data_IF_507662166517
#
_entry.id   IF_507662166517
#
_cell.length_a   1.000
_cell.length_b   1.000
_cell.length_c   1.000
_cell.angle_alpha   90.00
_cell.angle_beta   90.00
_cell.angle_gamma   90.00
#
_symmetry.space_group_name_H-M   'P 1'
#
loop_
_entity.id
_entity.type
_entity.pdbx_description
1 polymer ?
#
# COMPACT_ATOMS: atom_id res chain seq x y z
N UNK A 1 -13.35 -3.32 32.91
CA UNK A 1 -13.41 -3.78 31.43
C UNK A 1 -12.37 -2.80 31.16
N UNK A 2 -10.67 -2.92 31.07
CA UNK A 2 -10.41 -1.64 31.02
C UNK A 2 -9.58 -1.92 29.22
N UNK A 3 -10.12 -1.31 27.98
CA UNK A 3 -9.80 -1.42 27.11
C UNK A 3 -8.34 -0.77 26.93
N UNK A 4 -7.15 -1.59 26.58
CA UNK A 4 -6.06 -0.92 26.10
C UNK A 4 -6.31 -0.52 25.07
N UNK A 5 -5.97 0.88 24.77
CA UNK A 5 -5.87 1.82 23.96
C UNK A 5 -4.79 1.82 23.32
N UNK A 6 -3.86 1.62 21.82
CA UNK A 6 -2.37 2.33 21.66
C UNK A 6 -2.18 3.30 21.34
N UNK A 7 -2.27 4.20 22.38
CA UNK A 7 -1.40 6.01 22.50
C UNK A 7 0.00 5.79 22.08
N UNK A 8 0.48 6.18 20.98
CA UNK A 8 1.69 6.67 20.26
C UNK A 8 2.24 8.14 21.10
N UNK A 9 3.07 7.62 22.20
CA UNK A 9 3.79 9.02 22.87
C UNK A 9 4.61 9.72 21.92
N UNK A 10 4.56 11.21 21.71
CA UNK A 10 5.13 12.01 21.21
C UNK A 10 6.34 12.25 22.13
N UNK A 11 7.96 12.40 22.66
CA UNK A 11 8.41 13.30 23.65
C UNK A 11 9.08 14.27 22.91
N UNK A 12 8.67 15.60 23.53
CA UNK A 12 9.24 16.75 23.37
C UNK A 12 10.19 17.13 23.80
N UNK A 13 11.53 17.72 23.74
CA UNK A 13 12.16 17.97 24.17
C UNK A 13 12.26 19.85 24.34
N UNK A 14 11.88 20.03 25.34
CA UNK A 14 11.60 21.50 25.57
C UNK A 14 12.95 21.98 25.73
N UNK A 15 13.03 22.69 24.49
CA UNK A 15 13.77 23.83 24.28
C UNK A 15 13.54 25.43 24.20
N UNK A 16 14.22 26.09 25.21
CA UNK A 16 14.04 27.45 24.92
C UNK A 16 14.75 28.10 23.62
N UNK A 17 14.17 28.76 22.68
CA UNK A 17 14.63 29.27 21.32
C UNK A 17 13.92 30.84 21.28
N UNK A 18 15.15 31.30 21.02
CA UNK A 18 15.46 32.76 20.88
C UNK A 18 14.77 33.37 19.60
N UNK A 19 14.40 34.49 19.15
CA UNK A 19 13.34 34.98 18.13
C UNK A 19 14.33 35.29 16.54
N UNK A 20 15.07 34.41 16.32
CA UNK A 20 15.74 35.13 15.27
C UNK A 20 16.42 34.05 14.60
N UNK A 21 16.71 32.82 14.51
CA UNK A 21 16.25 31.42 13.79
C UNK A 21 15.74 31.65 12.75
N UNK A 22 16.00 31.67 11.65
CA UNK A 22 15.46 30.69 10.31
C UNK A 22 15.05 29.39 10.93
N UNK A 23 13.82 28.77 11.26
CA UNK A 23 13.44 27.47 12.04
C UNK A 23 13.73 26.54 10.80
N UNK A 24 14.89 25.76 10.95
CA UNK A 24 15.54 24.87 10.48
C UNK A 24 14.62 23.87 10.37
N UNK A 25 14.51 23.00 9.38
CA UNK A 25 13.76 21.76 9.39
C UNK A 25 14.12 20.50 10.08
N UNK A 26 13.41 19.72 11.63
CA UNK A 26 13.85 18.74 12.04
C UNK A 26 13.74 17.23 10.81
N UNK A 27 15.26 16.39 11.32
CA UNK A 27 15.42 15.50 10.34
C UNK A 27 14.35 14.43 10.39
N UNK A 28 13.66 14.66 11.98
CA UNK A 28 12.18 13.51 12.34
C UNK A 28 10.81 13.84 11.38
N UNK A 29 11.08 14.90 11.04
CA UNK A 29 9.89 15.71 10.33
C UNK A 29 9.98 14.87 8.38
N UNK A 30 11.45 15.30 8.17
CA UNK A 30 11.40 14.85 7.00
C UNK A 30 11.39 13.10 6.89
N UNK A 31 12.05 12.29 8.19
CA UNK A 31 12.12 11.09 8.04
C UNK A 31 10.09 10.70 7.96
N UNK A 32 9.29 10.84 8.64
CA UNK A 32 8.52 10.90 8.41
C UNK A 32 7.10 11.18 7.35
N UNK A 33 7.96 12.23 6.27
CA UNK A 33 7.43 12.50 5.07
C UNK A 33 7.59 11.80 4.30
N UNK A 34 9.50 11.47 4.06
CA UNK A 34 9.88 9.98 2.99
C UNK A 34 9.33 8.73 3.86
N UNK A 35 8.61 8.45 4.67
CA UNK A 35 8.17 7.04 5.27
C UNK A 35 6.91 7.10 4.25
N UNK A 36 5.98 8.35 4.73
CA UNK A 36 4.51 8.36 4.28
C UNK A 36 4.45 8.32 2.81
N UNK A 37 5.64 8.62 2.13
CA UNK A 37 5.74 8.75 0.79
C UNK A 37 5.91 7.42 -0.03
N UNK A 38 6.57 6.52 0.80
CA UNK A 38 7.14 5.55 0.73
C UNK A 38 6.43 4.00 0.77
N UNK A 39 5.46 4.63 1.89
CA UNK A 39 4.80 3.51 2.43
C UNK A 39 3.30 3.38 1.62
N UNK A 40 2.95 4.73 1.25
CA UNK A 40 2.13 5.05 -0.14
C UNK A 40 2.05 4.06 -1.38
N UNK A 41 3.59 4.32 -1.77
CA UNK A 41 3.93 3.41 -3.04
C UNK A 41 3.75 1.98 -2.75
N UNK A 42 3.94 1.55 -1.76
CA UNK A 42 3.89 -0.10 -1.69
C UNK A 42 2.12 -0.37 -1.20
N UNK A 43 1.73 0.40 -0.15
CA UNK A 43 -0.01 -0.03 0.49
C UNK A 43 -0.63 0.19 -1.06
N UNK A 44 -0.32 0.87 -2.15
CA UNK A 44 -1.26 1.53 -3.18
C UNK A 44 -0.63 0.28 -4.91
N UNK A 45 0.12 -0.50 -4.12
CA UNK A 45 0.41 -1.59 -5.24
C UNK A 45 -0.55 -2.97 -4.89
N UNK A 46 -1.14 -3.28 -5.35
CA UNK A 46 -1.99 -4.45 -5.69
C UNK A 46 -1.40 -5.98 -5.52
N UNK A 47 0.17 -5.80 -6.42
CA UNK A 47 0.96 -7.21 -6.50
C UNK A 47 1.21 -6.97 -4.64
N UNK A 48 1.44 -6.22 -4.07
CA UNK A 48 2.31 -6.11 -2.77
C UNK A 48 1.47 -6.32 -1.99
N UNK A 49 0.84 -4.98 -1.25
CA UNK A 49 -0.07 -5.40 -0.47
C UNK A 49 -2.19 -5.18 -0.67
N UNK A 50 -2.74 -6.09 -0.48
CA UNK A 50 -4.18 -5.86 -0.82
C UNK A 50 -5.29 -5.03 0.55
N UNK A 51 -5.65 -4.87 0.19
CA UNK A 51 -6.96 -3.93 1.05
C UNK A 51 -8.52 -4.31 0.82
N UNK A 52 -9.21 -5.00 1.87
CA UNK A 52 -10.35 -5.42 1.64
C UNK A 52 -11.33 -4.19 1.91
N UNK A 53 -12.61 -4.56 1.50
CA UNK A 53 -13.69 -3.96 1.76
C UNK A 53 -14.05 -4.27 3.31
N UNK A 54 -13.35 -5.05 4.05
CA UNK A 54 -13.87 -5.70 5.23
C UNK A 54 -12.97 -6.23 5.92
N UNK A 55 -12.24 -5.62 7.07
CA UNK A 55 -11.12 -6.20 7.78
C UNK A 55 -11.62 -6.95 9.49
N UNK A 56 -11.08 -7.95 9.91
CA UNK A 56 -11.38 -9.20 10.67
C UNK A 56 -9.86 -9.58 10.99
N UNK A 57 -10.04 -10.26 12.39
CA UNK A 57 -9.35 -10.69 13.49
C UNK A 57 -9.56 -11.93 12.97
N UNK A 58 -8.16 -12.86 12.27
CA UNK A 58 -8.07 -14.14 11.60
C UNK A 58 -8.37 -15.51 13.00
N UNK A 59 -7.60 -14.72 14.04
CA UNK A 59 -7.78 -15.59 15.40
C UNK A 59 -9.00 -15.80 15.66
N UNK A 60 -9.95 -14.56 15.57
CA UNK A 60 -11.31 -14.62 16.38
C UNK A 60 -12.45 -15.43 15.16
N UNK A 61 -12.09 -15.48 13.88
CA UNK A 61 -12.86 -16.27 12.97
C UNK A 61 -12.86 -17.62 12.90
N UNK A 62 -11.51 -17.62 12.89
CA UNK A 62 -10.87 -19.32 12.45
C UNK A 62 -10.68 -19.72 13.84
N UNK A 63 -10.56 -19.26 15.03
CA UNK A 63 -10.43 -20.09 16.30
C UNK A 63 -9.20 -20.65 16.12
N UNK A 64 -8.02 -19.18 16.03
CA UNK A 64 -6.87 -19.51 15.80
C UNK A 64 -5.85 -18.59 17.38
N UNK A 65 -4.84 -19.42 18.15
CA UNK A 65 -4.18 -18.33 18.92
C UNK A 65 -2.45 -18.22 18.37
N UNK A 66 -2.42 -17.28 17.65
CA UNK A 66 -1.46 -16.85 16.78
C UNK A 66 -1.31 -15.46 16.96
N UNK A 67 -0.34 -14.87 17.82
CA UNK A 67 -0.65 -13.37 17.71
C UNK A 67 0.23 -13.20 16.26
N UNK A 68 1.22 -13.22 15.58
CA UNK A 68 1.69 -13.39 14.30
C UNK A 68 -0.05 -12.88 13.02
N UNK A 69 -0.48 -13.63 12.90
CA UNK A 69 -1.43 -14.11 12.24
C UNK A 69 -2.72 -12.50 12.51
N UNK A 70 -3.06 -12.09 13.26
CA UNK A 70 -3.31 -11.21 13.99
C UNK A 70 -3.78 -10.60 15.28
N UNK A 71 -4.32 -9.33 15.88
CA UNK A 71 -4.34 -8.59 17.00
C UNK A 71 -5.24 -7.64 16.86
N UNK A 72 -5.54 -7.17 18.02
CA UNK A 72 -6.80 -6.57 18.03
C UNK A 72 -6.32 -5.03 17.84
N UNK A 73 -4.91 -4.91 17.95
CA UNK A 73 -3.99 -3.53 17.81
C UNK A 73 -4.15 -3.74 16.27
N UNK A 74 -3.44 -4.49 15.66
CA UNK A 74 -3.44 -5.00 14.44
C UNK A 74 -4.82 -4.40 13.11
N UNK A 75 -5.85 -4.92 13.78
CA UNK A 75 -7.16 -4.96 12.95
C UNK A 75 -7.56 -3.40 13.09
N UNK A 76 -7.25 -2.76 14.63
CA UNK A 76 -8.16 -1.18 14.81
C UNK A 76 -7.27 -0.46 13.29
N UNK A 77 -5.78 -0.48 13.65
CA UNK A 77 -4.86 -0.40 12.57
C UNK A 77 -5.44 -0.16 11.33
N UNK A 78 -5.34 -1.44 10.37
CA UNK A 78 -5.80 -1.43 9.46
C UNK A 78 -7.48 -0.24 8.75
N UNK A 79 -8.01 -0.44 10.24
CA UNK A 79 -9.39 0.11 10.15
C UNK A 79 -8.96 1.64 10.24
N UNK A 80 -8.06 2.09 10.62
CA UNK A 80 -7.81 3.38 10.40
C UNK A 80 -7.48 3.78 8.74
N UNK A 81 -6.83 2.93 8.24
CA UNK A 81 -6.19 2.85 7.14
C UNK A 81 -6.94 2.65 5.65
N UNK A 82 -7.61 3.47 4.65
CA UNK A 82 -8.27 3.30 3.76
C UNK A 82 -7.34 3.71 2.26
N UNK A 83 -7.14 2.44 1.70
CA UNK A 83 -6.56 2.39 0.16
C UNK A 83 -7.52 2.21 -1.16
N UNK A 84 -7.23 3.38 -2.06
CA UNK A 84 -7.99 2.76 -3.12
C UNK A 84 -7.05 3.33 -4.23
N UNK A 85 -7.14 2.25 -5.40
CA UNK A 85 -5.80 2.56 -6.20
C UNK A 85 -6.68 2.05 -8.05
N UNK A 86 -6.42 2.64 -8.82
CA UNK A 86 -7.01 2.42 -10.29
C UNK A 86 -5.91 1.92 -11.15
N UNK A 87 -5.35 0.97 -11.58
CA UNK A 87 -4.46 0.66 -12.40
C UNK A 87 -5.33 0.21 -14.04
N UNK A 88 -4.61 0.78 -14.87
CA UNK A 88 -4.75 1.11 -16.50
C UNK A 88 -3.78 0.55 -17.50
N UNK A 89 -3.72 -0.18 -18.49
CA UNK A 89 -2.58 -1.02 -18.87
C UNK A 89 -2.74 -0.27 -20.56
N UNK A 90 -1.91 0.37 -20.86
CA UNK A 90 -2.21 0.62 -22.92
C UNK A 90 -1.30 -0.16 -23.18
N UNK A 91 -1.59 -1.08 -24.25
CA UNK A 91 -0.90 -2.08 -24.90
C UNK A 91 -0.79 -0.92 -26.03
N UNK A 92 0.62 -0.78 -26.72
CA UNK A 92 1.08 -0.16 -27.72
C UNK A 92 1.55 -0.66 -28.94
N UNK A 93 1.65 -2.25 -28.93
CA UNK A 93 1.72 -3.16 -29.79
C UNK A 93 0.66 -3.77 -30.08
N UNK A 94 0.94 -4.59 -31.61
CA UNK A 94 -0.17 -5.13 -32.03
C UNK A 94 -0.70 -6.84 -31.27
N UNK A 95 -1.63 -7.27 -31.13
CA UNK A 95 -2.00 -8.03 -29.63
C UNK A 95 -1.25 -9.30 -30.33
N UNK A 96 -0.82 -9.96 -31.83
CA UNK A 96 0.06 -10.87 -31.73
C UNK A 96 1.49 -10.71 -31.80
N UNK A 97 1.68 -9.34 -31.24
CA UNK A 97 3.73 -9.46 -31.12
C UNK A 97 3.99 -10.34 -29.77
N UNK A 98 4.84 -10.88 -30.31
CA UNK A 98 5.96 -11.67 -29.20
C UNK A 98 6.69 -10.89 -28.40
N UNK A 99 6.72 -9.53 -28.47
CA UNK A 99 7.02 -8.53 -27.54
C UNK A 99 6.27 -7.29 -27.80
N UNK A 100 5.71 -7.00 -26.65
CA UNK A 100 4.97 -5.79 -26.35
C UNK A 100 5.89 -4.39 -25.44
N UNK A 101 5.32 -3.49 -25.75
CA UNK A 101 5.36 -2.38 -25.18
C UNK A 101 4.36 -1.83 -24.83
N UNK A 102 3.99 -1.25 -23.02
CA UNK A 102 2.89 -1.08 -22.94
C UNK A 102 3.55 0.63 -21.83
N UNK A 103 2.40 1.08 -21.52
CA UNK A 103 1.86 2.09 -20.70
C UNK A 103 1.46 1.44 -19.53
N UNK A 104 1.59 1.54 -18.68
CA UNK A 104 1.00 0.93 -17.16
C UNK A 104 0.80 2.64 -16.44
N UNK A 105 -0.07 2.89 -15.77
CA UNK A 105 -0.43 3.81 -15.28
C UNK A 105 -1.53 3.56 -13.93
N UNK A 106 -1.12 4.49 -12.88
CA UNK A 106 -2.11 3.73 -11.52
C UNK A 106 -2.23 5.28 -10.81
N UNK A 107 -3.58 5.71 -11.14
CA UNK A 107 -4.25 6.70 -9.66
C UNK A 107 -4.52 5.47 -8.38
N UNK A 108 -4.31 6.64 -7.60
CA UNK A 108 -4.81 5.78 -5.78
C UNK A 108 -4.84 7.28 -4.61
N UNK A 109 -5.39 6.54 -3.73
CA UNK A 109 -5.55 7.58 -2.94
C UNK A 109 -4.99 6.59 -1.35
N UNK A 110 -4.24 6.76 -0.70
CA UNK A 110 -4.52 6.55 0.90
C UNK A 110 -4.55 7.54 1.77
N UNK A 111 -5.35 6.72 2.73
CA UNK A 111 -5.77 8.08 3.93
C UNK A 111 -5.51 7.06 5.09
N UNK A 112 -5.11 8.34 5.87
CA UNK A 112 -5.42 7.67 7.52
C UNK A 112 -5.65 8.46 8.35
N UNK A 113 -6.38 8.11 9.39
CA UNK A 113 -7.26 8.69 10.38
C UNK A 113 -6.49 7.98 11.85
N UNK A 114 -6.36 9.19 12.78
CA UNK A 114 -5.83 8.40 14.22
C UNK A 114 -5.94 9.52 15.21
N UNK A 115 -6.35 8.84 16.42
CA UNK A 115 -6.10 10.14 17.53
C UNK A 115 -5.51 10.25 18.33
N UNK A 116 -4.85 11.08 18.50
CA UNK A 116 -3.56 11.32 19.28
C UNK A 116 -3.78 12.11 20.96
N UNK A 117 -3.50 11.17 21.87
CA UNK A 117 -3.51 11.16 23.28
C UNK A 117 -2.06 11.95 23.66
N UNK A 118 -2.06 13.37 23.67
CA UNK A 118 -0.77 14.26 24.21
C UNK A 118 -0.72 13.87 25.75
N UNK A 119 -1.98 14.16 26.25
CA UNK A 119 -1.72 13.90 27.85
C UNK A 119 -2.90 12.73 28.12
N UNK A 120 -3.25 11.99 29.28
CA UNK A 120 -4.28 11.35 29.51
C UNK A 120 -5.28 11.93 30.28
N UNK A 121 -5.13 13.07 30.76
CA UNK A 121 -6.39 13.72 30.94
C UNK A 121 -7.16 14.75 30.16
N UNK A 122 -6.43 14.69 28.86
CA UNK A 122 -6.88 15.47 27.91
C UNK A 122 -7.52 14.96 27.16
N UNK A 123 -8.86 15.72 26.20
CA UNK A 123 -9.25 14.70 25.10
C UNK A 123 -8.19 14.54 24.34
N UNK A 124 -8.36 13.52 23.93
CA UNK A 124 -7.39 13.20 22.11
C UNK A 124 -7.97 13.81 21.35
N UNK A 125 -6.52 14.53 20.65
CA UNK A 125 -6.37 15.05 19.35
C UNK A 125 -6.87 14.38 18.57
N UNK A 126 -6.95 14.85 16.73
CA UNK A 126 -7.53 13.67 15.77
C UNK A 126 -6.88 14.27 14.72
N UNK A 127 -6.39 13.17 14.26
CA UNK A 127 -5.74 13.97 12.54
C UNK A 127 -6.44 12.49 11.51
N UNK A 128 -6.33 13.48 10.49
CA UNK A 128 -6.66 12.97 9.57
C UNK A 128 -5.37 13.10 7.85
N UNK A 129 -5.10 12.08 7.63
CA UNK A 129 -4.02 12.41 6.72
C UNK A 129 -4.73 11.36 5.50
N UNK A 130 -4.25 12.13 3.69
CA UNK A 130 -3.77 11.26 2.62
C UNK A 130 -2.81 11.60 2.29
N UNK A 131 -2.36 10.47 0.80
CA UNK A 131 -1.40 10.94 -0.55
C UNK A 131 -2.16 10.53 -1.46
N UNK A 132 -2.30 11.59 -2.44
CA UNK A 132 -3.20 11.10 -3.37
C UNK A 132 -1.52 10.51 -4.00
N UNK A 133 -1.78 9.68 -5.37
CA UNK A 133 -0.82 9.28 -6.21
C UNK A 133 -0.97 8.62 -6.87
N UNK A 134 -0.44 9.82 -8.30
CA UNK A 134 -0.28 8.86 -9.77
C UNK A 134 1.08 8.06 -10.16
N UNK A 135 0.74 7.09 -10.75
CA UNK A 135 2.04 6.08 -11.54
C UNK A 135 1.95 6.24 -13.13
N UNK A 136 3.39 6.36 -13.57
CA UNK A 136 3.03 6.07 -14.80
C UNK A 136 4.48 5.20 -15.60
N UNK A 137 3.80 4.10 -15.91
CA UNK A 137 5.34 3.13 -16.08
C UNK A 137 5.66 2.89 -18.06
N UNK A 138 6.40 2.70 -18.78
CA UNK A 138 6.34 2.55 -19.46
C UNK A 138 7.36 0.57 -19.37
N UNK A 139 6.80 0.10 -20.06
CA UNK A 139 7.02 -1.91 -19.64
C UNK A 139 7.35 -2.15 -21.11
N UNK A 140 8.54 -3.31 -21.13
CA UNK A 140 8.57 -4.07 -22.41
C UNK A 140 8.60 -5.39 -21.57
N UNK A 141 7.07 -5.89 -22.40
CA UNK A 141 7.08 -7.64 -21.93
C UNK A 141 7.95 -8.12 -23.42
N UNK A 142 8.57 -9.52 -22.44
CA UNK A 142 9.68 -10.33 -23.54
C UNK A 142 9.26 -11.10 -23.62
N UNK A 143 9.20 -12.40 -23.93
CA UNK A 143 8.68 -13.52 -23.97
C UNK A 143 10.20 -14.05 -24.28
N UNK A 144 10.30 -14.87 -23.14
CA UNK A 144 11.77 -15.89 -23.38
C UNK A 144 11.58 -16.99 -23.96
N UNK A 145 10.63 -17.61 -23.74
CA UNK A 145 9.98 -19.13 -23.93
C UNK A 145 7.99 -18.97 -23.70
N UNK A 146 7.75 -20.58 -24.36
CA UNK A 146 6.12 -20.07 -24.40
C UNK A 146 5.39 -20.15 -22.92
N UNK A 147 6.44 -20.22 -21.79
CA UNK A 147 6.04 -19.84 -20.34
C UNK A 147 6.65 -19.21 -19.67
N UNK A 148 8.13 -19.00 -19.76
CA UNK A 148 8.52 -17.68 -19.33
C UNK A 148 8.17 -16.15 -19.55
N UNK A 149 7.94 -15.24 -19.45
CA UNK A 149 7.55 -13.73 -19.39
C UNK A 149 8.85 -12.85 -18.55
N UNK A 150 9.61 -12.27 -19.40
CA UNK A 150 10.35 -10.90 -18.64
C UNK A 150 9.77 -9.74 -19.00
N UNK A 151 9.64 -8.43 -17.26
CA UNK A 151 9.05 -7.13 -17.66
C UNK A 151 9.93 -6.39 -17.21
N UNK A 152 10.86 -5.84 -17.74
CA UNK A 152 11.42 -4.69 -17.19
C UNK A 152 10.39 -3.34 -18.12
N UNK A 153 10.74 -2.15 -16.76
CA UNK A 153 10.04 -0.92 -17.00
C UNK A 153 10.82 -0.29 -16.44
N UNK A 154 10.39 1.21 -16.10
CA UNK A 154 10.54 2.40 -15.70
C UNK A 154 9.74 3.50 -15.49
N UNK A 155 9.38 3.66 -14.34
CA UNK A 155 8.12 4.21 -13.98
C UNK A 155 8.31 5.76 -13.02
N UNK A 156 7.29 6.86 -12.95
CA UNK A 156 7.49 7.74 -12.30
C UNK A 156 6.23 7.77 -10.90
N UNK A 157 6.49 8.09 -10.16
CA UNK A 157 5.12 8.28 -9.05
C UNK A 157 5.11 9.76 -8.94
N UNK A 158 4.13 10.29 -8.89
CA UNK A 158 3.83 11.83 -8.54
C UNK A 158 2.84 11.51 -7.40
N UNK A 159 3.10 11.85 -5.85
CA UNK A 159 2.25 12.18 -4.43
C UNK A 159 2.40 13.32 -4.44
N UNK A 160 0.97 13.56 -3.73
CA UNK A 160 0.85 14.99 -2.94
C UNK A 160 0.26 14.46 -1.32
N UNK A 161 0.49 14.38 -0.63
CA UNK A 161 0.70 14.68 0.88
C UNK A 161 -0.08 15.91 1.10
N UNK A 162 -1.15 15.75 2.37
CA UNK A 162 -2.01 16.30 3.41
C UNK A 162 -2.51 15.58 3.98
N UNK A 163 -2.17 16.81 5.27
CA UNK A 163 -2.89 16.26 6.86
C UNK A 163 -3.53 17.34 7.65
N UNK A 164 -4.71 17.08 8.15
CA UNK A 164 -5.39 18.11 9.16
C UNK A 164 -5.00 17.73 10.72
N UNK A 165 -4.55 18.56 11.16
CA UNK A 165 -5.19 18.11 12.78
C UNK A 165 -5.49 18.98 13.83
N UNK A 166 -6.67 18.35 14.17
CA UNK A 166 -7.89 18.96 15.18
C UNK A 166 -6.95 18.94 16.86
N UNK A 167 -6.84 20.03 17.30
CA UNK A 167 -6.24 20.08 18.49
C UNK A 167 -7.58 20.73 19.24
N UNK A 168 -7.35 19.68 20.44
CA UNK A 168 -8.69 19.58 21.00
C UNK A 168 -8.79 19.63 22.23
N UNK A 169 -7.53 19.73 23.06
CA UNK A 169 -7.54 20.30 24.50
C UNK A 169 -6.64 21.56 24.34
N UNK A 170 -6.39 22.41 25.93
CA UNK A 170 -6.59 23.91 26.12
C UNK A 170 -4.81 23.76 25.74
N UNK A 171 -3.97 22.29 26.24
CA UNK A 171 -2.52 22.16 26.15
C UNK A 171 -2.10 21.89 24.79
N UNK A 172 -2.84 21.80 24.33
CA UNK A 172 -2.63 20.83 22.63
C UNK A 172 -2.65 22.45 21.99
N UNK A 173 -3.42 23.49 22.05
CA UNK A 173 -3.85 24.74 21.31
C UNK A 173 -2.87 25.89 21.87
N UNK A 174 -2.35 25.48 22.97
CA UNK A 174 -1.11 26.75 23.88
C UNK A 174 0.17 26.42 23.75
N UNK A 175 0.09 25.40 23.84
CA UNK A 175 1.66 24.42 23.67
C UNK A 175 2.20 23.72 22.56
N UNK A 176 1.28 23.25 22.16
CA UNK A 176 1.92 22.23 21.04
C UNK A 176 1.34 22.73 19.53
N UNK A 177 0.57 23.26 19.15
CA UNK A 177 -0.21 24.25 17.88
C UNK A 177 1.12 25.05 17.59
N UNK A 178 1.31 26.01 18.64
CA UNK A 178 2.54 27.33 18.05
C UNK A 178 3.57 26.62 17.67
N UNK A 179 4.36 25.49 17.84
CA UNK A 179 5.52 24.70 17.68
C UNK A 179 5.14 24.10 16.16
N UNK A 180 4.34 22.76 16.09
CA UNK A 180 3.86 21.71 15.03
C UNK A 180 2.94 22.59 14.08
N UNK A 181 1.78 23.56 13.66
CA UNK A 181 1.16 23.49 13.30
C UNK A 181 1.69 24.51 11.79
N UNK A 182 1.31 24.11 10.55
CA UNK A 182 1.78 24.22 9.34
C UNK A 182 3.80 23.84 9.35
N UNK A 183 3.80 23.38 10.19
CA UNK A 183 5.65 22.32 10.02
C UNK A 183 5.47 20.92 9.89
N UNK A 184 4.53 20.12 10.95
CA UNK A 184 4.46 18.97 10.79
C UNK A 184 2.93 18.32 10.72
N UNK A 185 2.03 19.49 11.16
CA UNK A 185 0.65 19.09 11.52
C UNK A 185 0.04 20.27 10.48
N UNK A 186 -1.26 20.12 9.82
CA UNK A 186 -2.20 20.67 9.13
C UNK A 186 -1.04 21.41 7.82
N UNK A 187 -0.51 20.58 7.12
CA UNK A 187 0.82 21.01 6.30
C UNK A 187 0.30 20.06 4.82
N UNK A 188 1.14 20.05 3.83
CA UNK A 188 1.03 19.44 2.51
C UNK A 188 2.69 19.72 2.18
N UNK A 189 2.86 18.24 1.53
CA UNK A 189 4.13 18.39 0.89
C UNK A 189 3.96 17.74 -0.55
N UNK A 190 4.64 17.63 -1.47
CA UNK A 190 4.57 16.53 -2.75
C UNK A 190 5.95 15.78 -3.00
N UNK A 191 6.04 14.87 -4.02
CA UNK A 191 6.98 14.29 -3.89
C UNK A 191 6.96 13.66 -5.37
N UNK A 192 7.94 13.76 -6.31
CA UNK A 192 8.53 12.89 -7.44
C UNK A 192 9.51 11.61 -7.33
N UNK A 193 9.10 10.35 -7.50
CA UNK A 193 10.06 9.31 -7.44
C UNK A 193 10.34 8.50 -9.05
N UNK A 194 11.39 8.14 -9.46
CA UNK A 194 11.62 7.31 -10.21
C UNK A 194 11.64 5.66 -9.68
N UNK A 195 10.85 4.94 -10.74
CA UNK A 195 10.98 3.43 -9.92
C UNK A 195 11.46 2.53 -11.50
N UNK A 196 12.65 2.18 -11.42
CA UNK A 196 13.08 0.81 -12.27
C UNK A 196 12.54 -0.11 -11.63
N UNK A 197 11.77 -1.17 -12.03
CA UNK A 197 11.72 -2.62 -11.98
C UNK A 197 11.59 -3.25 -13.10
N UNK A 198 11.40 -4.65 -12.79
CA UNK A 198 11.56 -6.03 -13.58
C UNK A 198 10.70 -6.95 -12.73
N UNK A 199 9.67 -7.50 -13.69
CA UNK A 199 9.24 -8.91 -13.18
C UNK A 199 9.39 -10.12 -13.92
N UNK A 200 9.63 -10.96 -13.32
CA UNK A 200 9.55 -12.54 -13.91
C UNK A 200 8.41 -13.45 -13.92
N UNK A 201 7.79 -13.60 -14.69
CA UNK A 201 6.40 -14.43 -14.92
C UNK A 201 6.89 -16.04 -14.99
N UNK A 202 6.34 -17.16 -14.91
CA UNK A 202 6.01 -17.85 -15.37
C UNK A 202 4.60 -18.64 -15.52
N UNK A 203 3.73 -18.80 -16.40
CA UNK A 203 2.30 -19.64 -16.38
C UNK A 203 2.67 -21.00 -17.40
N UNK A 204 1.96 -21.84 -16.34
CA UNK A 204 1.84 -23.28 -16.76
C UNK A 204 0.35 -23.53 -17.25
N UNK A 205 -0.31 -23.62 -17.97
CA UNK A 205 -1.07 -24.28 -18.53
C UNK A 205 -1.02 -25.46 -17.84
N UNK A 206 -3.24 -25.99 -17.30
CA UNK A 206 -2.81 -27.37 -16.63
C UNK A 206 -4.13 -27.73 -17.22
N UNK A 207 -5.41 -29.13 -16.80
CA UNK A 207 -6.07 -29.53 -17.55
C UNK A 207 -7.29 -29.00 -16.36
N UNK A 208 -6.73 -28.23 -15.59
CA UNK A 208 -7.81 -28.29 -14.18
C UNK A 208 -7.39 -26.51 -14.28
N UNK A 209 -6.82 -26.01 -14.79
CA UNK A 209 -6.52 -24.64 -14.66
C UNK A 209 -5.41 -24.20 -15.25
N UNK A 210 -4.76 -23.74 -14.09
CA UNK A 210 -3.44 -22.89 -14.37
C UNK A 210 -2.68 -22.70 -13.29
N UNK A 211 -1.37 -23.03 -12.69
CA UNK A 211 -0.53 -22.33 -12.07
C UNK A 211 0.43 -20.94 -12.62
N UNK A 212 0.53 -20.09 -11.58
CA UNK A 212 1.44 -19.11 -12.17
C UNK A 212 2.70 -18.98 -11.03
N UNK A 213 4.23 -18.52 -11.22
CA UNK A 213 4.50 -18.13 -10.36
C UNK A 213 5.16 -16.63 -10.49
N UNK A 214 5.47 -15.82 -9.89
CA UNK A 214 5.78 -14.35 -10.65
C UNK A 214 7.01 -14.07 -9.60
N UNK A 215 7.88 -13.39 -9.74
CA UNK A 215 8.70 -12.31 -8.88
C UNK A 215 9.62 -11.14 -9.41
N UNK A 216 8.70 -10.00 -8.78
CA UNK A 216 9.05 -8.92 -9.02
C UNK A 216 10.20 -8.20 -7.92
N UNK A 217 10.82 -6.73 -8.81
CA UNK A 217 11.78 -5.90 -7.91
C UNK A 217 11.91 -4.56 -8.48
N UNK A 218 11.08 -3.96 -7.36
CA UNK A 218 11.26 -2.55 -7.65
C UNK A 218 12.11 -2.00 -6.83
N UNK A 219 12.58 -0.66 -7.34
CA UNK A 219 13.53 0.46 -6.40
C UNK A 219 13.08 1.65 -6.55
N UNK A 220 12.52 2.56 -5.71
CA UNK A 220 12.68 4.08 -6.12
C UNK A 220 13.40 4.69 -5.71
N UNK A 221 13.13 6.34 -6.30
CA UNK A 221 14.19 7.31 -5.41
C UNK A 221 13.83 8.17 -5.64
N UNK A 222 13.55 9.43 -4.98
CA UNK A 222 12.46 10.06 -5.50
C UNK A 222 13.10 11.86 -4.41
N UNK A 223 12.28 12.93 -5.06
CA UNK A 223 12.58 14.35 -4.42
C UNK A 223 11.10 15.04 -3.98
N UNK A 224 11.42 15.30 -2.94
CA UNK A 224 10.37 15.95 -2.07
C UNK A 224 10.44 17.03 -1.80
N UNK A 225 8.97 18.34 -1.82
CA UNK A 225 9.02 19.69 -1.78
C UNK A 225 7.81 19.92 -1.42
N UNK A 226 7.43 21.76 -1.01
CA UNK A 226 6.29 21.37 -0.43
C UNK A 226 6.26 22.73 0.78
N UNK A 227 4.93 22.87 1.44
CA UNK A 227 5.10 23.98 3.21
C UNK A 227 5.88 22.80 4.15
N UNK A 228 5.28 21.71 3.91
CA UNK A 228 5.80 20.94 5.41
C UNK A 228 7.43 20.88 5.51
N UNK A 229 7.47 21.03 6.80
CA UNK A 229 9.14 20.96 7.70
C UNK A 229 10.26 22.14 7.42
N UNK A 230 8.87 23.09 6.85
CA UNK A 230 9.86 24.61 5.88
C UNK A 230 10.29 24.44 4.74
N UNK A 231 10.04 23.36 4.13
CA UNK A 231 10.44 22.89 2.89
C UNK A 231 11.43 21.80 2.64
N UNK A 232 11.82 21.20 4.16
CA UNK A 232 12.44 20.13 4.19
C UNK A 232 12.30 18.55 4.26
N UNK A 233 11.35 18.41 2.76
CA UNK A 233 10.46 17.70 2.80
C UNK A 233 11.52 15.58 3.23
N UNK A 234 12.36 16.42 2.10
CA UNK A 234 13.85 14.84 1.83
C UNK A 234 13.07 14.23 0.44
N UNK A 235 13.91 13.29 0.81
CA UNK A 235 13.91 12.10 -0.71
C UNK A 235 13.44 10.91 -0.11
N UNK A 236 11.98 10.37 -0.61
CA UNK A 236 11.70 9.03 -0.46
C UNK A 236 12.79 7.96 -0.87
N UNK A 237 12.78 6.95 -0.19
CA UNK A 237 13.57 6.02 -0.71
C UNK A 237 13.37 4.87 -0.58
N UNK A 238 13.00 3.38 -1.54
CA UNK A 238 12.92 2.32 -1.13
C UNK A 238 12.84 1.41 -2.01
N UNK A 239 12.69 0.22 -1.75
CA UNK A 239 12.43 -1.07 -2.04
C UNK A 239 11.56 -2.46 -1.97
N UNK A 240 11.80 -2.78 -3.35
CA UNK A 240 10.02 -4.40 -2.68
C UNK A 240 10.65 -5.09 -3.66
N UNK A 241 10.66 -6.46 -3.10
CA UNK A 241 10.20 -7.47 -3.79
C UNK A 241 8.89 -8.46 -3.80
N UNK A 242 8.45 -8.88 -4.81
CA UNK A 242 6.94 -9.75 -4.57
C UNK A 242 7.21 -11.10 -4.92
N UNK A 243 7.26 -11.91 -4.48
CA UNK A 243 7.99 -13.70 -5.03
C UNK A 243 6.83 -14.02 -4.51
N UNK A 244 5.32 -14.61 -6.01
CA UNK A 244 4.55 -15.31 -5.67
C UNK A 244 4.07 -16.84 -6.19
N UNK A 245 3.00 -17.42 -5.85
CA UNK A 245 2.37 -18.21 -6.57
C UNK A 245 1.31 -17.88 -6.70
N UNK A 246 0.33 -18.21 -8.11
CA UNK A 246 -0.91 -18.62 -7.97
C UNK A 246 -1.29 -19.59 -8.40
N UNK A 247 -2.57 -20.14 -8.17
CA UNK A 247 -3.69 -21.19 -8.68
C UNK A 247 -4.77 -21.12 -9.17
N UNK A 248 -5.12 -21.17 -10.26
CA UNK A 248 -6.65 -21.08 -10.75
C UNK A 248 -7.08 -22.58 -11.17
N UNK A 249 -8.46 -22.95 -10.61
CA UNK A 249 -9.38 -23.86 -10.69
C UNK A 249 -10.32 -23.56 -11.30
N UNK A 250 -11.00 -24.61 -12.21
CA UNK A 250 -11.28 -24.20 -12.89
C UNK A 250 -12.88 -25.33 -12.07
N UNK A 251 -13.99 -24.75 -11.89
CA UNK A 251 -15.17 -25.42 -11.46
C UNK A 251 -16.40 -25.88 -12.00
N UNK A 252 -16.53 -24.78 -13.08
CA UNK A 252 -17.95 -24.79 -14.38
C UNK A 252 -17.68 -23.59 -15.10
N UNK A 253 -18.33 -24.03 -15.96
CA UNK A 253 -18.93 -23.04 -17.34
C UNK A 253 -20.65 -22.96 -17.00
N UNK A 254 -21.02 -22.06 -16.43
CA UNK A 254 -22.32 -21.28 -16.31
C UNK A 254 -22.58 -20.82 -17.64
N UNK A 255 -23.32 -20.89 -19.18
CA UNK A 255 -23.12 -20.41 -20.18
C UNK A 255 -21.76 -19.72 -21.05
N UNK A 256 -21.69 -18.35 -20.90
CA UNK A 256 -20.15 -17.68 -21.29
C UNK A 256 -19.35 -17.72 -19.72
N UNK A 257 -19.99 -17.83 -18.66
CA UNK A 257 -19.38 -17.39 -17.74
C UNK A 257 -18.48 -18.70 -16.79
N UNK A 258 -16.92 -18.49 -17.08
CA UNK A 258 -15.91 -19.53 -16.28
C UNK A 258 -16.38 -18.87 -14.64
N UNK A 259 -16.27 -20.31 -14.24
CA UNK A 259 -16.37 -19.95 -12.87
C UNK A 259 -15.36 -20.86 -11.99
N UNK A 260 -14.17 -20.03 -11.65
CA UNK A 260 -12.87 -20.32 -10.77
C UNK A 260 -12.59 -20.59 -9.64
N UNK A 261 -11.84 -21.04 -8.47
CA UNK A 261 -11.23 -20.88 -7.36
C UNK A 261 -9.80 -20.18 -7.93
N UNK A 262 -9.22 -19.17 -7.01
CA UNK A 262 -8.30 -18.72 -7.25
C UNK A 262 -7.56 -18.61 -5.90
N UNK A 263 -6.67 -19.07 -6.09
CA UNK A 263 -5.82 -19.12 -4.50
C UNK A 263 -4.32 -18.50 -4.81
N UNK A 264 -3.72 -17.78 -3.96
CA UNK A 264 -2.32 -17.41 -4.00
C UNK A 264 -1.79 -17.21 -2.61
N UNK A 265 -0.09 -17.51 -2.70
CA UNK A 265 0.52 -17.33 -1.37
C UNK A 265 1.62 -16.18 -1.86
N UNK A 266 2.18 -15.09 -1.33
CA UNK A 266 2.77 -14.32 -1.60
C UNK A 266 4.15 -14.26 -0.69
N UNK A 267 5.24 -13.76 -0.57
CA UNK A 267 5.97 -13.21 0.52
C UNK A 267 6.83 -12.30 -0.50
N UNK A 268 7.07 -10.74 0.45
CA UNK A 268 7.12 -9.42 -0.07
C UNK A 268 8.33 -9.37 1.12
N UNK A 269 9.61 -8.84 0.68
CA UNK A 269 10.08 -8.01 1.44
C UNK A 269 10.35 -6.83 1.21
N UNK A 270 11.08 -5.72 1.64
CA UNK A 270 11.02 -4.62 1.56
C UNK A 270 11.99 -3.74 2.24
N UNK A 271 12.11 -3.02 1.60
CA UNK A 271 13.50 -1.73 2.79
C UNK A 271 13.28 -0.36 2.37
N UNK A 272 14.50 0.15 3.41
CA UNK A 272 14.16 1.68 2.76
C UNK A 272 13.61 2.35 3.70
N UNK A 273 12.22 3.68 3.92
CA UNK A 273 11.52 4.42 4.27
C UNK A 273 10.23 3.49 4.18
N UNK A 274 10.13 2.16 3.83
CA UNK A 274 9.09 1.29 3.53
C UNK A 274 9.31 0.57 4.40
N UNK A 275 9.70 0.11 5.41
CA UNK A 275 10.02 -0.76 6.51
C UNK A 275 9.67 -0.80 7.84
N UNK A 276 9.63 1.11 7.99
CA UNK A 276 9.55 1.81 9.57
C UNK A 276 7.77 1.47 9.48
N UNK A 277 7.39 2.16 8.56
CA UNK A 277 5.44 2.31 8.27
C UNK A 277 5.05 0.61 8.66
N UNK A 278 5.67 -0.36 7.96
CA UNK A 278 4.92 -1.63 7.80
C UNK A 278 5.81 -2.46 9.07
N UNK A 279 6.31 -1.90 10.32
CA UNK A 279 6.94 -2.40 11.28
C UNK A 279 7.63 -4.04 11.34
N UNK A 280 8.14 -4.31 10.09
CA UNK A 280 8.91 -5.40 9.46
C UNK A 280 9.57 -5.33 7.85
N UNK A 281 10.28 -5.73 7.91
CA UNK A 281 11.77 -6.02 7.15
C UNK A 281 10.88 -7.48 5.32
N UNK A 282 10.07 -7.97 5.61
CA UNK A 282 9.15 -8.87 5.17
C UNK A 282 7.78 -9.47 5.88
N UNK A 283 6.84 -9.44 5.17
CA UNK A 283 5.86 -10.26 5.42
C UNK A 283 5.14 -10.95 4.54
N UNK A 284 3.75 -11.84 4.93
CA UNK A 284 3.39 -12.71 4.11
C UNK A 284 1.47 -12.31 3.52
N UNK A 285 1.48 -12.77 2.24
CA UNK A 285 -0.23 -12.74 1.86
C UNK A 285 -0.57 -14.48 1.63
N UNK A 286 -1.93 -14.43 1.69
CA UNK A 286 -2.10 -15.49 1.37
C UNK A 286 -3.81 -15.27 0.79
N UNK A 287 -3.88 -15.76 -0.39
CA UNK A 287 -5.59 -14.98 -1.05
C UNK A 287 -6.54 -15.91 -1.35
N UNK A 288 -7.55 -16.64 -0.94
CA UNK A 288 -8.17 -17.38 -1.63
C UNK A 288 -9.59 -16.95 -2.13
N UNK A 289 -10.23 -16.91 -3.33
CA UNK A 289 -11.22 -16.10 -3.76
C UNK A 289 -11.83 -17.06 -4.59
N UNK A 290 -13.17 -16.95 -4.99
CA UNK A 290 -13.96 -17.53 -6.24
C UNK A 290 -14.14 -15.87 -7.11
N UNK A 291 -14.29 -16.56 -8.28
CA UNK A 291 -13.95 -15.56 -9.58
C UNK A 291 -14.68 -16.44 -10.64
N UNK A 292 -15.31 -14.94 -11.42
CA UNK A 292 -16.07 -15.24 -12.34
C UNK A 292 -16.24 -14.01 -13.33
N UNK A 293 -16.60 -14.82 -14.58
CA UNK A 293 -16.26 -13.79 -15.79
C UNK A 293 -17.44 -13.36 -16.21
N UNK A 294 -17.44 -12.09 -16.46
CA UNK A 294 -18.93 -11.36 -16.41
C UNK A 294 -19.17 -12.38 -17.80
N UNK A 295 -20.53 -12.44 -17.58
CA UNK A 295 -21.53 -12.81 -18.65
C UNK A 295 -21.87 -11.69 -19.68
N UNK A 296 -21.00 -10.67 -19.94
CA UNK A 296 -21.10 -9.65 -20.85
C UNK A 296 -19.57 -9.38 -21.69
N UNK A 297 -19.15 -9.33 -22.80
CA UNK A 297 -18.17 -8.78 -23.19
C UNK A 297 -17.58 -7.45 -22.80
N UNK A 298 -16.79 -7.34 -22.02
CA UNK A 298 -15.83 -5.82 -21.59
C UNK A 298 -14.85 -5.56 -21.65
N UNK A 299 -14.43 -4.69 -22.32
CA UNK A 299 -12.91 -4.43 -22.26
C UNK A 299 -12.62 -4.16 -21.14
N UNK A 300 -12.67 -3.48 -20.05
CA UNK A 300 -12.56 -3.32 -19.08
C UNK A 300 -12.81 -4.10 -17.39
N UNK A 301 -13.17 -5.25 -17.86
CA UNK A 301 -13.47 -6.15 -16.67
C UNK A 301 -13.64 -7.49 -17.70
N UNK A 302 -12.36 -8.34 -16.97
CA UNK A 302 -12.00 -9.21 -17.60
C UNK A 302 -12.98 -10.55 -16.58
N UNK A 303 -12.86 -10.76 -15.14
CA UNK A 303 -13.24 -10.74 -14.30
C UNK A 303 -13.67 -10.24 -12.77
N UNK A 304 -14.60 -10.75 -12.23
CA UNK A 304 -14.84 -10.17 -10.68
C UNK A 304 -15.04 -11.56 -9.88
N UNK A 305 -14.92 -11.26 -8.60
CA UNK A 305 -14.83 -11.83 -7.62
C UNK A 305 -15.22 -11.95 -5.91
N UNK A 306 -14.98 -12.33 -5.18
CA UNK A 306 -15.03 -12.29 -4.02
C UNK A 306 -14.36 -13.29 -3.27
N UNK A 307 -13.32 -12.89 -1.85
CA UNK A 307 -12.57 -13.77 -0.96
C UNK A 307 -11.99 -13.34 0.06
N UNK A 308 -11.11 -14.02 0.52
CA UNK A 308 -10.47 -13.35 1.59
C UNK A 308 -9.07 -13.19 1.31
N UNK A 309 -8.24 -12.35 2.25
CA UNK A 309 -6.93 -11.61 2.03
C UNK A 309 -6.56 -12.10 3.26
N UNK A 310 -5.13 -13.03 3.51
CA UNK A 310 -4.50 -12.90 5.09
C UNK A 310 -2.92 -12.03 5.16
N UNK A 311 -3.20 -11.14 5.65
CA UNK A 311 -1.51 -10.31 6.36
C UNK A 311 -1.05 -11.28 7.29
N UNK A 312 0.43 -11.28 7.22
CA UNK A 312 1.01 -12.15 8.58
C UNK A 312 2.55 -11.26 8.27
N UNK A 313 2.78 -11.36 9.58
CA UNK A 313 4.51 -10.53 9.93
C UNK A 313 4.52 -9.04 9.69
N UNK A 314 3.14 -8.33 9.55
CA UNK A 314 3.87 -6.83 9.37
C UNK A 314 2.84 -6.27 10.41
N UNK A 315 2.93 -4.72 10.96
CA UNK A 315 2.14 -4.16 11.54
C UNK A 315 0.51 -4.17 11.18
N UNK A 316 0.46 -4.31 9.98
CA UNK A 316 -0.99 -4.64 9.36
C UNK A 316 -1.56 -6.31 9.65
N UNK A 317 -1.00 -6.87 9.92
CA UNK A 317 -1.55 -8.11 10.15
C UNK A 317 -2.60 -8.00 10.58
N UNK A 318 -3.53 -9.55 10.01
CA UNK A 318 -4.86 -9.37 10.24
C UNK A 318 -5.11 -9.82 8.14
N UNK A 319 -6.81 -10.12 8.54
CA UNK A 319 -7.67 -10.55 7.60
C UNK A 319 -8.64 -9.32 7.17
N UNK A 320 -8.98 -10.02 5.76
CA UNK A 320 -9.68 -9.19 4.99
C UNK A 320 -10.69 -9.13 3.62
N UNK A 321 -11.87 -9.64 3.45
CA UNK A 321 -12.80 -9.74 2.74
C UNK A 321 -12.50 -8.84 0.95
N UNK A 322 -12.47 -9.26 0.34
CA UNK A 322 -11.51 -8.44 -1.45
C UNK A 322 -12.53 -9.02 -2.30
N UNK A 323 -12.73 -8.14 -2.64
CA UNK A 323 -12.95 -8.11 -4.15
C UNK A 323 -12.22 -7.95 -5.33
N UNK A 324 -11.97 -8.94 -6.04
CA UNK A 324 -11.30 -9.00 -6.72
C UNK A 324 -11.68 -8.61 -8.15
N UNK A 325 -11.25 -7.79 -8.86
CA UNK A 325 -11.40 -7.72 -10.13
C UNK A 325 -10.00 -8.04 -11.25
N UNK A 326 -9.94 -8.14 -12.36
CA UNK A 326 -9.41 -8.29 -13.56
C UNK A 326 -7.76 -8.96 -13.06
N UNK A 327 -8.38 -10.25 -11.95
CA UNK A 327 -7.13 -11.12 -11.83
C UNK A 327 -7.11 -12.36 -13.13
N UNK A 328 -6.34 -12.08 -13.97
CA UNK A 328 -6.38 -11.88 -15.41
C UNK A 328 -5.57 -13.80 -15.29
N UNK A 329 -6.19 -14.78 -15.99
CA UNK A 329 -5.22 -16.09 -16.59
C UNK A 329 -4.20 -16.16 -17.26
#
# INVERSE_FOLDING_TARGET
MSFSRASRYISLPLLAVSPLALAQGSQAYQAYLEQAFAAAIVLTDSDVFTFGVHDFDPNEWFNLDNEDIGSQESVLLRQQIAVSALPYTIDLSDEDAIHKHQIFTRFSVLGSRQDYEIRPQDTDDYQHEFVLGAFTAYRYKYQLTDFWTVTPGVGVHLQYFRNNHDYRSEFANEIVKPALDNVIFNTDAWALSVEPHVEFKYNEPTSWGSWNVASSFHYFYGHGWGEANYGQVGNPEGWYTANGIEAYYNVSQLGRSVQSIYSSFRRIDIGGDTSQPLGTPYYYEGSIGWLMTPPFESDLIDNVGIGLNINYGSNLKGGSIVLFFNQAD
#
